data_IF_166045920671
#
_entry.id   IF_166045920671
#
_cell.length_a   1.000
_cell.length_b   1.000
_cell.length_c   1.000
_cell.angle_alpha   90.00
_cell.angle_beta   90.00
_cell.angle_gamma   90.00
#
_symmetry.space_group_name_H-M   'P 1'
#
loop_
_entity.id
_entity.type
_entity.pdbx_description
1 polymer ?
#
# COMPACT_ATOMS: atom_id res chain seq x y z
N UNK A 1 28.24 2.92 13.08
CA UNK A 1 27.70 2.76 11.87
C UNK A 1 26.00 3.54 11.36
N UNK A 2 25.58 3.89 10.13
CA UNK A 2 24.81 4.47 10.22
C UNK A 2 23.43 3.91 10.25
N UNK A 3 22.60 4.75 11.10
CA UNK A 3 21.08 3.94 11.60
C UNK A 3 20.25 3.47 10.32
N UNK A 4 20.32 4.63 9.29
CA UNK A 4 19.38 4.67 8.49
C UNK A 4 18.20 5.17 8.91
N UNK A 5 17.22 5.63 7.54
CA UNK A 5 16.09 6.23 7.84
C UNK A 5 14.83 5.22 7.92
N UNK A 6 14.29 5.53 9.82
CA UNK A 6 12.64 4.98 10.22
C UNK A 6 11.88 5.18 9.65
N UNK A 7 10.69 4.83 8.69
CA UNK A 7 9.51 5.14 8.62
C UNK A 7 8.73 5.19 9.76
N UNK A 8 7.92 6.37 10.46
CA UNK A 8 7.25 6.55 11.23
C UNK A 8 5.88 6.50 10.91
N UNK A 9 5.43 5.52 10.94
CA UNK A 9 3.44 5.54 10.85
C UNK A 9 2.90 5.68 11.89
N UNK A 10 1.81 5.58 12.37
CA UNK A 10 0.90 5.08 13.40
C UNK A 10 1.11 4.27 13.70
N UNK A 11 0.76 3.80 15.16
CA UNK A 11 1.11 2.69 15.98
C UNK A 11 -0.13 1.67 15.40
N UNK A 12 -1.25 1.68 15.13
CA UNK A 12 -2.02 0.73 14.52
C UNK A 12 -1.85 0.20 13.29
N UNK A 13 -0.57 1.18 12.68
CA UNK A 13 -0.55 0.35 11.52
C UNK A 13 0.68 -0.73 11.32
N UNK A 14 0.76 -1.87 10.82
CA UNK A 14 2.02 -2.97 10.66
C UNK A 14 2.63 -1.77 9.35
N UNK A 15 4.00 -1.74 9.72
CA UNK A 15 4.58 -0.87 8.82
C UNK A 15 5.08 -1.72 7.84
N UNK A 16 5.32 -2.63 8.10
CA UNK A 16 5.48 -3.96 7.09
C UNK A 16 4.76 -4.04 6.08
N UNK A 17 3.34 -4.02 6.41
CA UNK A 17 2.38 -4.27 5.86
C UNK A 17 1.80 -3.12 4.96
N UNK A 18 2.24 -1.43 5.68
CA UNK A 18 1.85 -0.60 5.00
C UNK A 18 2.80 0.27 4.15
N UNK A 19 4.46 -0.60 4.26
CA UNK A 19 5.76 -0.06 2.98
C UNK A 19 5.08 -1.22 1.87
N UNK A 20 5.54 0.14 0.46
CA UNK A 20 4.83 -0.68 -0.83
C UNK A 20 5.96 -1.17 -2.00
N UNK A 21 6.17 -2.51 -1.02
CA UNK A 21 7.25 -3.58 -1.66
C UNK A 21 7.13 -3.60 -3.02
N UNK A 22 5.64 -3.62 -4.04
CA UNK A 22 5.89 -3.72 -5.35
C UNK A 22 6.71 -2.73 -6.03
N UNK A 23 7.07 -1.73 -5.54
CA UNK A 23 7.98 -0.83 -5.90
C UNK A 23 9.17 -1.38 -6.86
N UNK A 24 9.51 -2.06 -5.45
CA UNK A 24 11.01 -2.46 -5.64
C UNK A 24 11.38 -3.55 -7.11
N UNK A 25 9.89 -4.06 -7.45
CA UNK A 25 9.69 -4.79 -8.69
C UNK A 25 9.96 -3.97 -9.87
N UNK A 26 9.78 -3.14 -9.59
CA UNK A 26 9.45 -1.89 -11.00
C UNK A 26 10.04 -0.89 -11.08
N UNK A 27 10.94 -0.43 -10.76
CA UNK A 27 11.86 0.40 -10.56
C UNK A 27 13.33 -0.01 -9.88
N UNK A 28 14.52 0.50 -10.17
CA UNK A 28 15.86 0.60 -9.57
C UNK A 28 15.91 1.93 -8.24
N UNK A 29 15.59 1.42 -6.70
CA UNK A 29 14.92 2.07 -5.82
C UNK A 29 16.43 2.81 -5.29
N UNK A 30 16.95 3.79 -5.00
CA UNK A 30 18.17 4.40 -4.43
C UNK A 30 18.42 4.22 -2.80
N UNK A 31 17.82 2.98 -2.56
CA UNK A 31 17.61 2.55 -0.75
C UNK A 31 17.58 0.80 -0.39
N UNK A 32 17.78 0.30 0.09
CA UNK A 32 17.40 -1.25 0.65
C UNK A 32 16.33 -0.89 1.21
N UNK A 33 15.88 -1.76 1.92
CA UNK A 33 14.70 -2.22 3.39
C UNK A 33 15.35 -3.15 4.10
N UNK A 34 15.37 -2.53 4.92
CA UNK A 34 15.55 -3.38 6.19
C UNK A 34 14.46 -3.38 6.94
N UNK A 35 13.73 -4.63 7.33
CA UNK A 35 12.89 -4.95 7.72
C UNK A 35 12.88 -5.70 9.14
N UNK A 36 12.46 -5.59 10.39
CA UNK A 36 12.33 -5.55 11.72
C UNK A 36 10.83 -5.86 11.93
N UNK A 37 10.62 -7.08 13.06
CA UNK A 37 9.05 -7.02 13.55
C UNK A 37 8.67 -5.85 14.18
N UNK A 38 9.03 -4.63 14.11
CA UNK A 38 8.26 -3.48 14.68
C UNK A 38 8.48 -2.10 13.90
N UNK A 39 9.41 -2.35 12.76
CA UNK A 39 9.98 -1.22 11.97
C UNK A 39 10.73 -2.11 10.58
N UNK A 40 10.66 -0.82 9.81
CA UNK A 40 10.57 -0.74 8.48
C UNK A 40 12.10 0.47 8.33
N UNK A 41 13.15 -0.09 7.64
CA UNK A 41 14.26 0.88 7.89
C UNK A 41 14.87 1.05 6.58
N UNK A 42 14.86 2.28 5.61
CA UNK A 42 15.26 2.44 4.27
C UNK A 42 16.55 2.87 4.67
N UNK A 43 17.86 2.06 3.86
CA UNK A 43 19.06 2.33 4.05
C UNK A 43 19.28 2.34 2.38
N UNK A 44 20.40 4.30 2.20
CA UNK A 44 20.24 4.45 0.60
C UNK A 44 21.52 3.79 0.26
N UNK A 45 21.49 3.40 -0.75
CA UNK A 45 22.45 2.34 -1.21
C UNK A 45 23.95 3.05 -1.77
N UNK A 46 23.98 4.73 -1.68
CA UNK A 46 25.06 5.89 -1.16
C UNK A 46 25.61 6.08 0.11
N UNK A 47 24.74 5.02 0.86
CA UNK A 47 24.82 5.62 2.31
C UNK A 47 26.66 4.64 2.85
N UNK A 48 27.29 6.09 3.40
CA UNK A 48 28.69 5.70 3.64
C UNK A 48 29.10 5.36 4.71
N UNK A 49 28.10 4.92 5.32
CA UNK A 49 28.07 3.93 6.77
C UNK A 49 29.02 4.87 7.85
N UNK A 50 29.29 5.65 7.79
CA UNK A 50 29.87 6.93 8.92
C UNK A 50 28.61 7.42 9.15
N UNK A 51 28.12 7.35 10.50
CA UNK A 51 27.21 8.46 10.69
C UNK A 51 28.08 9.59 11.29
N UNK A 52 27.36 10.78 10.73
CA UNK A 52 28.05 12.12 11.02
C UNK A 52 27.82 12.42 12.55
N UNK A 53 29.40 12.20 13.07
CA UNK A 53 29.19 12.51 14.32
C UNK A 53 29.16 13.81 14.79
N UNK A 54 28.13 14.45 15.64
CA UNK A 54 27.75 15.08 15.63
C UNK A 54 28.75 16.61 16.04
N UNK A 55 29.70 16.68 15.30
CA UNK A 55 31.03 17.83 15.40
C UNK A 55 30.92 18.34 14.16
N UNK A 56 30.14 17.56 13.20
CA UNK A 56 30.36 18.45 11.64
C UNK A 56 29.39 19.40 11.56
N UNK A 57 29.43 20.50 11.50
CA UNK A 57 28.22 21.75 10.95
C UNK A 57 27.46 21.09 9.44
N UNK A 58 26.34 21.33 10.13
CA UNK A 58 25.19 21.16 9.19
C UNK A 58 24.40 20.05 9.16
N UNK A 59 24.10 19.89 10.54
CA UNK A 59 22.53 18.69 10.97
C UNK A 59 21.57 19.93 10.80
N UNK A 60 20.88 20.00 9.84
CA UNK A 60 19.42 21.00 10.28
C UNK A 60 18.44 19.55 10.38
N UNK A 61 18.96 18.88 12.09
CA UNK A 61 17.98 18.49 12.66
C UNK A 61 17.62 19.47 13.52
N UNK A 62 16.27 19.20 13.99
CA UNK A 62 16.13 19.96 15.60
C UNK A 62 16.40 19.10 16.66
N UNK A 63 17.36 19.14 17.47
CA UNK A 63 17.78 18.45 18.35
C UNK A 63 16.77 17.89 19.50
N UNK A 64 15.15 18.11 18.98
CA UNK A 64 14.13 18.06 19.83
C UNK A 64 14.11 16.21 19.90
N UNK A 65 14.75 15.71 18.78
CA UNK A 65 14.63 14.04 18.45
C UNK A 65 15.75 13.32 19.12
N UNK A 66 16.48 13.39 20.08
CA UNK A 66 17.53 13.07 20.27
C UNK A 66 17.19 13.15 21.90
N UNK A 67 16.76 11.82 22.46
CA UNK A 67 16.15 11.67 23.93
C UNK A 67 17.56 11.94 24.60
N UNK A 68 18.47 10.88 23.92
CA UNK A 68 19.80 10.95 24.93
C UNK A 68 20.75 11.47 23.66
N UNK A 69 22.08 11.28 24.30
CA UNK A 69 23.64 11.91 24.24
C UNK A 69 24.26 10.77 23.17
N UNK A 70 23.46 9.66 23.15
CA UNK A 70 24.22 8.36 22.32
C UNK A 70 23.18 8.23 21.22
N UNK A 71 22.24 8.95 20.99
CA UNK A 71 21.15 8.65 19.53
C UNK A 71 22.37 8.89 18.17
N UNK A 72 22.60 7.82 17.70
CA UNK A 72 23.83 7.52 16.33
C UNK A 72 22.25 8.53 15.30
N UNK A 73 22.88 10.16 14.74
CA UNK A 73 21.82 10.03 13.60
C UNK A 73 22.30 9.49 12.05
N UNK A 74 20.86 9.41 11.25
CA UNK A 74 21.33 8.74 10.14
C UNK A 74 22.52 9.68 9.16
N UNK A 75 23.31 9.30 8.22
CA UNK A 75 24.09 9.95 7.43
C UNK A 75 22.94 10.91 6.39
N UNK A 76 23.69 12.09 5.61
CA UNK A 76 22.92 12.82 4.71
C UNK A 76 21.79 11.92 3.77
N UNK A 77 22.88 11.12 3.29
CA UNK A 77 21.50 10.41 1.65
C UNK A 77 20.80 9.43 2.59
N UNK A 78 20.83 8.95 4.03
CA UNK A 78 19.82 8.50 4.23
C UNK A 78 18.92 9.18 4.93
N UNK A 79 19.08 10.43 5.30
CA UNK A 79 18.20 11.36 5.72
C UNK A 79 17.10 11.81 4.57
N UNK A 80 17.52 12.12 3.09
CA UNK A 80 17.27 12.87 2.09
C UNK A 80 16.23 11.61 2.01
N UNK A 81 16.45 10.20 2.15
CA UNK A 81 15.32 9.51 1.76
C UNK A 81 13.99 10.06 2.64
N UNK A 82 13.56 10.42 3.84
CA UNK A 82 12.36 10.87 4.43
C UNK A 82 11.97 12.43 2.90
N UNK A 83 12.49 12.90 2.45
CA UNK A 83 11.71 13.99 1.18
C UNK A 83 11.68 13.19 -0.16
N UNK A 84 12.13 11.63 -0.28
CA UNK A 84 11.73 11.02 -1.82
C UNK A 84 10.58 11.08 -2.34
N UNK A 85 10.34 11.38 -3.62
CA UNK A 85 8.77 11.27 -3.75
C UNK A 85 7.93 10.16 -3.48
N UNK A 86 8.81 9.18 -4.04
CA UNK A 86 7.91 7.82 -3.91
C UNK A 86 8.06 7.46 -2.46
N UNK A 87 8.68 7.57 -1.64
CA UNK A 87 8.67 7.80 0.07
C UNK A 87 7.78 8.71 0.59
N UNK A 88 7.25 9.78 -0.04
CA UNK A 88 6.26 10.77 0.19
C UNK A 88 5.19 10.19 -0.24
N UNK A 89 5.28 9.48 -1.39
CA UNK A 89 3.60 9.45 -2.03
C UNK A 89 3.21 7.80 -1.65
N UNK A 90 3.81 7.24 -0.80
CA UNK A 90 3.88 5.51 0.41
C UNK A 90 3.47 6.18 1.27
N UNK A 91 3.72 7.30 1.95
CA UNK A 91 3.50 7.97 3.24
C UNK A 91 2.12 8.56 3.36
N UNK A 92 1.90 9.09 1.92
CA UNK A 92 0.36 9.66 1.96
C UNK A 92 -0.63 8.60 1.83
N UNK A 93 -0.50 7.77 0.61
CA UNK A 93 -1.62 6.78 0.65
C UNK A 93 -1.39 5.68 1.54
N UNK A 94 -0.63 5.95 2.60
CA UNK A 94 -1.19 4.57 3.79
C UNK A 94 -1.61 5.85 4.72
N UNK A 95 -1.66 7.18 4.79
CA UNK A 95 -1.84 7.95 6.21
C UNK A 95 -4.06 8.79 5.56
N UNK A 96 -3.40 8.93 4.24
CA UNK A 96 -4.44 9.65 3.42
C UNK A 96 -5.71 8.12 3.05
N UNK A 97 -5.14 7.65 2.42
CA UNK A 97 -5.72 6.82 1.65
C UNK A 97 -5.17 6.93 0.15
N UNK A 98 -4.96 5.88 -0.46
CA UNK A 98 -4.62 6.03 -1.93
C UNK A 98 -6.08 6.20 -3.05
N UNK A 99 -5.62 7.01 -3.60
CA UNK A 99 -6.93 7.12 -4.96
C UNK A 99 -7.24 5.81 -5.71
N UNK A 100 -8.19 5.92 -6.29
CA UNK A 100 -8.39 5.07 -7.22
C UNK A 100 -7.61 4.53 -8.75
N UNK A 101 -7.05 5.76 -8.88
CA UNK A 101 -6.24 5.74 -9.82
C UNK A 101 -4.69 5.17 -10.06
N UNK A 102 -4.69 4.70 -8.04
CA UNK A 102 -2.98 4.88 -7.64
C UNK A 102 -2.90 3.28 -8.53
N UNK A 103 -1.37 3.33 -9.31
CA UNK A 103 -0.95 2.15 -9.61
C UNK A 103 -0.77 0.65 -8.81
N UNK A 104 -1.09 -0.48 -8.70
CA UNK A 104 -0.51 -0.98 -8.05
C UNK A 104 1.09 -1.16 -7.13
N UNK A 105 1.60 -0.85 -8.05
CA UNK A 105 2.92 -0.41 -7.65
C UNK A 105 3.21 -0.11 -6.30
N UNK A 106 2.64 1.06 -5.68
CA UNK A 106 2.62 2.01 -5.09
C UNK A 106 1.87 1.83 -4.10
N UNK A 107 0.95 0.68 -4.35
CA UNK A 107 -0.09 0.45 -2.93
C UNK A 107 0.84 -0.23 -1.92
N UNK A 108 0.50 -0.18 -1.04
CA UNK A 108 0.47 -1.17 0.07
C UNK A 108 -0.10 -3.13 0.46
N UNK A 109 0.63 -3.38 0.86
CA UNK A 109 -0.11 -4.59 0.64
C UNK A 109 -1.85 -4.87 1.68
N UNK A 110 -2.10 -3.87 2.47
CA UNK A 110 -2.90 -3.63 3.31
C UNK A 110 -4.00 -2.89 2.07
N UNK A 111 -3.76 -2.18 1.22
CA UNK A 111 -4.61 -1.52 0.66
C UNK A 111 -4.41 -2.22 -0.16
N UNK A 112 -3.92 -3.40 -1.29
CA UNK A 112 -4.27 -4.80 -2.09
C UNK A 112 -5.68 -5.55 -1.76
N UNK A 113 -5.05 -5.68 0.04
CA UNK A 113 -5.64 -6.48 0.40
C UNK A 113 -7.43 -5.97 0.38
N UNK A 114 -7.53 -4.99 0.96
CA UNK A 114 -8.88 -4.14 1.11
C UNK A 114 -9.46 -3.88 -0.46
N UNK A 115 -8.54 -3.74 -1.77
CA UNK A 115 -9.15 -3.76 -2.76
C UNK A 115 -9.64 -5.09 -3.17
N UNK A 116 -8.91 -6.34 -2.87
CA UNK A 116 -9.71 -7.47 -3.52
C UNK A 116 -10.40 -8.07 -2.18
N UNK A 117 -11.22 -7.68 -1.03
CA UNK A 117 -12.40 -7.48 -0.34
C UNK A 117 -13.18 -7.08 -1.41
N UNK A 118 -13.32 -5.73 -1.51
CA UNK A 118 -14.07 -5.18 -2.11
C UNK A 118 -14.33 -5.64 -3.62
N UNK A 119 -13.21 -5.62 -4.13
CA UNK A 119 -13.84 -6.57 -5.17
C UNK A 119 -14.25 -8.32 -5.41
N UNK A 120 -14.40 -8.69 -4.40
CA UNK A 120 -14.69 -10.09 -4.04
C UNK A 120 -16.32 -10.16 -3.81
N UNK A 121 -16.85 -8.66 -2.88
CA UNK A 121 -18.35 -8.50 -2.64
C UNK A 121 -18.79 -8.02 -4.01
N UNK A 122 -18.18 -7.15 -4.91
CA UNK A 122 -18.84 -6.44 -5.78
C UNK A 122 -18.81 -7.92 -7.15
N UNK A 123 -18.55 -8.94 -7.06
CA UNK A 123 -18.39 -9.88 -7.78
C UNK A 123 -19.25 -10.73 -7.08
N UNK A 124 -19.41 -11.04 -6.10
CA UNK A 124 -20.46 -11.96 -5.44
C UNK A 124 -22.46 -11.20 -5.34
N UNK A 125 -21.78 -10.06 -5.91
CA UNK A 125 -23.28 -9.60 -6.09
C UNK A 125 -23.84 -9.70 -7.02
N UNK A 126 -22.79 -9.07 -8.09
CA UNK A 126 -22.81 -9.53 -9.82
C UNK A 126 -23.40 -10.82 -10.10
N UNK A 127 -23.00 -12.28 -9.53
CA UNK A 127 -23.38 -13.78 -9.51
C UNK A 127 -24.60 -13.86 -8.98
N UNK A 128 -25.48 -13.26 -7.89
CA UNK A 128 -26.71 -13.42 -7.54
C UNK A 128 -27.65 -12.03 -8.17
N UNK A 129 -27.23 -11.48 -8.49
CA UNK A 129 -28.25 -10.33 -9.95
C UNK A 129 -28.09 -11.28 -11.13
N UNK A 130 -27.25 -12.15 -11.65
CA UNK A 130 -27.23 -12.50 -12.87
C UNK A 130 -28.23 -14.15 -12.31
N UNK A 131 -28.00 -14.76 -11.66
CA UNK A 131 -28.08 -15.80 -10.99
C UNK A 131 -30.22 -15.78 -11.19
N UNK A 132 -30.68 -14.27 -10.37
CA UNK A 132 -32.02 -14.01 -9.65
C UNK A 132 -32.76 -13.91 -11.83
N UNK A 133 -31.66 -13.24 -12.55
CA UNK A 133 -32.22 -12.77 -14.08
C UNK A 133 -32.31 -13.60 -14.55
N UNK A 134 -31.37 -14.62 -14.31
CA UNK A 134 -31.53 -16.29 -15.10
C UNK A 134 -33.03 -16.93 -14.98
N UNK A 135 -33.08 -17.04 -13.62
CA UNK A 135 -34.47 -17.01 -12.94
C UNK A 135 -35.56 -17.08 -13.19
N UNK A 136 -35.82 -15.46 -13.38
CA UNK A 136 -36.53 -14.59 -14.28
C UNK A 136 -37.19 -14.69 -15.32
N UNK A 137 -35.65 -14.67 -16.56
CA UNK A 137 -36.24 -15.31 -17.53
C UNK A 137 -36.35 -16.60 -17.68
N UNK A 138 -36.08 -17.49 -17.07
CA UNK A 138 -36.77 -19.33 -17.16
C UNK A 138 -38.61 -19.06 -16.92
N UNK A 139 -38.50 -18.54 -15.89
CA UNK A 139 -39.93 -18.71 -15.73
C UNK A 139 -40.79 -17.48 -16.80
N UNK A 140 -40.42 -16.81 -17.07
CA UNK A 140 -40.90 -15.89 -18.37
C UNK A 140 -40.72 -17.06 -19.47
N UNK A 141 -40.04 -17.66 -19.69
CA UNK A 141 -39.92 -18.27 -20.98
C UNK A 141 -41.08 -20.03 -20.79
N UNK A 142 -41.48 -20.49 -19.45
CA UNK A 142 -42.07 -21.28 -19.45
C UNK A 142 -43.87 -20.61 -19.49
N UNK A 143 -44.20 -19.76 -18.78
CA UNK A 143 -45.31 -19.24 -18.90
C UNK A 143 -45.10 -18.67 -20.56
N UNK A 144 -44.45 -18.07 -21.20
CA UNK A 144 -44.63 -18.13 -22.87
C UNK A 144 -44.76 -19.52 -23.59
N UNK A 145 -44.56 -20.17 -23.16
CA UNK A 145 -44.22 -21.49 -23.71
C UNK A 145 -45.96 -22.04 -23.50
N UNK A 146 -46.52 -22.09 -22.15
CA UNK A 146 -47.57 -22.50 -22.23
C UNK A 146 -48.76 -21.83 -22.41
N UNK A 147 -48.53 -20.30 -23.18
CA UNK A 147 -49.79 -19.50 -23.73
C UNK A 147 -49.18 -20.10 -25.41
N UNK A 148 -48.04 -20.22 -26.24
CA UNK A 148 -48.06 -20.95 -27.50
C UNK A 148 -48.95 -21.85 -27.39
N UNK A 149 -49.01 -23.28 -26.34
CA UNK A 149 -49.68 -24.30 -26.37
C UNK A 149 -50.88 -24.09 -26.18
N UNK A 150 -51.58 -23.32 -25.88
CA UNK A 150 -53.06 -22.40 -25.47
C UNK A 150 -53.27 -22.19 -26.91
N UNK A 151 -52.09 -21.30 -27.79
CA UNK A 151 -52.61 -20.69 -28.82
C UNK A 151 -52.88 -21.90 -30.26
N UNK A 152 -52.22 -23.14 -30.19
CA UNK A 152 -52.09 -23.98 -30.99
C UNK A 152 -53.36 -24.77 -30.80
N UNK A 153 -54.17 -25.15 -29.57
CA UNK A 153 -55.13 -25.59 -29.22
C UNK A 153 -56.43 -24.94 -29.77
N UNK A 154 -56.51 -23.97 -30.07
CA UNK A 154 -57.40 -23.40 -30.36
C UNK A 154 -57.86 -22.98 -31.81
#
# INVERSE_FOLDING_TARGET
>A
PCPGYHIKLPDNISLVSAYPFLLHSSRDLPWTTVISRQSVTLVSTSCTSESPSINHHISTFPKSLLKNSDDVLPCVNCQCLRTHNLIMGARHCTLDGAHESTLWQYLSMLQLLAIAKQKTTEITKLKLEALNSGQKLTHRNQELDAWKHLAMAI
#
